data_IF_557825346976
#
_entry.id   IF_557825346976
#
_cell.length_a   1.000
_cell.length_b   1.000
_cell.length_c   1.000
_cell.angle_alpha   90.00
_cell.angle_beta   90.00
_cell.angle_gamma   90.00
#
_symmetry.space_group_name_H-M   'P 1'
#
loop_
_entity.id
_entity.type
_entity.pdbx_description
1 polymer ?
#
# COMPACT_ATOMS: atom_id res chain seq x y z
N UNK A 1 4.80 -6.48 -52.42
CA UNK A 1 4.47 -7.36 -51.11
C UNK A 1 5.86 -7.18 -50.09
N UNK A 2 5.18 -5.69 -49.38
CA UNK A 2 6.22 -5.21 -48.43
C UNK A 2 5.52 -4.99 -46.05
N UNK A 3 4.20 -4.53 -46.82
CA UNK A 3 3.08 -4.41 -46.07
C UNK A 3 2.80 -5.33 -45.30
N UNK A 4 2.32 -6.29 -45.75
CA UNK A 4 2.14 -7.15 -44.97
C UNK A 4 2.83 -7.55 -43.71
N UNK A 5 4.07 -8.26 -44.30
CA UNK A 5 4.88 -9.29 -42.87
C UNK A 5 5.24 -7.61 -41.85
N UNK A 6 5.33 -6.43 -41.87
CA UNK A 6 5.50 -5.34 -41.02
C UNK A 6 4.52 -5.49 -39.83
N UNK A 7 2.99 -5.36 -40.73
CA UNK A 7 1.87 -5.42 -39.71
C UNK A 7 1.58 -7.30 -39.12
N UNK A 8 1.40 -8.52 -39.53
CA UNK A 8 1.86 -9.44 -39.23
C UNK A 8 3.30 -9.75 -38.16
N UNK A 9 4.16 -9.05 -38.34
CA UNK A 9 4.90 -8.92 -37.35
C UNK A 9 5.02 -7.91 -35.83
N UNK A 10 4.34 -6.99 -36.21
CA UNK A 10 3.59 -6.30 -34.97
C UNK A 10 2.91 -6.93 -34.15
N UNK A 11 1.46 -7.41 -34.80
CA UNK A 11 0.81 -8.20 -34.31
C UNK A 11 1.18 -9.83 -33.64
N UNK A 12 2.11 -10.43 -34.29
CA UNK A 12 3.07 -11.63 -33.21
C UNK A 12 3.89 -11.22 -32.30
N UNK A 13 4.35 -9.72 -32.43
CA UNK A 13 5.17 -9.53 -30.82
C UNK A 13 4.04 -8.58 -30.51
N UNK A 14 2.80 -8.02 -30.47
CA UNK A 14 2.15 -6.95 -29.65
C UNK A 14 1.60 -8.72 -28.52
N UNK A 15 1.28 -9.51 -29.50
CA UNK A 15 0.55 -11.38 -29.17
C UNK A 15 1.29 -11.60 -27.80
N UNK A 16 2.66 -12.01 -28.27
CA UNK A 16 4.04 -12.46 -27.45
C UNK A 16 4.49 -11.35 -26.22
N UNK A 17 4.71 -9.99 -26.23
CA UNK A 17 4.84 -9.56 -25.13
C UNK A 17 3.85 -9.20 -24.27
N UNK A 18 2.45 -9.23 -25.01
CA UNK A 18 1.05 -9.36 -24.09
C UNK A 18 0.90 -10.32 -23.08
N UNK A 19 1.09 -11.88 -23.59
CA UNK A 19 1.34 -12.83 -22.86
C UNK A 19 2.26 -12.78 -22.31
N UNK A 20 3.89 -12.39 -22.37
CA UNK A 20 4.73 -12.40 -21.29
C UNK A 20 4.08 -11.32 -20.19
N UNK A 21 3.63 -10.17 -20.53
CA UNK A 21 3.56 -9.36 -19.35
C UNK A 21 2.53 -9.78 -18.91
N UNK A 22 1.20 -10.36 -19.46
CA UNK A 22 0.30 -11.51 -18.11
C UNK A 22 0.71 -12.41 -17.50
N UNK A 23 1.62 -13.02 -18.26
CA UNK A 23 2.78 -14.00 -16.99
C UNK A 23 3.39 -13.88 -16.37
N UNK A 24 4.30 -12.46 -16.01
CA UNK A 24 5.02 -11.42 -15.48
C UNK A 24 4.02 -10.89 -14.21
N UNK A 25 2.69 -10.18 -14.61
CA UNK A 25 1.49 -10.21 -13.64
C UNK A 25 1.29 -10.48 -12.26
N UNK A 26 0.67 -12.22 -12.93
CA UNK A 26 0.23 -13.08 -12.20
C UNK A 26 1.08 -13.55 -11.03
N UNK A 27 2.44 -13.27 -11.75
CA UNK A 27 4.03 -14.24 -10.95
C UNK A 27 4.00 -12.97 -10.08
N UNK A 28 3.74 -11.64 -10.16
CA UNK A 28 4.49 -10.40 -9.25
C UNK A 28 2.97 -10.81 -7.90
N UNK A 29 1.56 -10.80 -8.52
CA UNK A 29 0.38 -11.09 -7.51
C UNK A 29 0.61 -12.26 -6.54
N UNK A 30 1.37 -12.95 -7.35
CA UNK A 30 1.74 -14.55 -6.41
C UNK A 30 2.87 -14.10 -5.52
N UNK A 31 3.93 -13.28 -5.88
CA UNK A 31 5.29 -12.83 -4.95
C UNK A 31 4.80 -11.95 -3.53
N UNK A 32 4.21 -10.73 -3.95
CA UNK A 32 3.07 -10.05 -3.64
C UNK A 32 2.15 -10.58 -2.40
N UNK A 33 1.27 -11.61 -2.67
CA UNK A 33 0.70 -12.83 -1.83
C UNK A 33 1.40 -13.39 -0.41
N UNK A 34 2.53 -13.91 -1.37
CA UNK A 34 3.28 -14.78 -0.33
C UNK A 34 4.55 -13.85 0.36
N UNK A 35 4.59 -12.32 0.20
CA UNK A 35 5.60 -11.63 0.74
C UNK A 35 4.47 -11.68 2.36
N UNK A 36 5.70 -11.98 3.49
CA UNK A 36 5.42 -11.89 4.69
C UNK A 36 6.49 -11.53 5.38
N UNK A 37 6.17 -10.26 6.31
CA UNK A 37 7.32 -9.42 7.35
C UNK A 37 8.43 -10.51 8.13
N UNK A 38 7.45 -11.48 9.20
CA UNK A 38 8.89 -12.35 9.34
C UNK A 38 9.63 -12.39 9.76
N UNK A 39 11.11 -12.25 9.97
CA UNK A 39 12.25 -11.66 11.21
C UNK A 39 12.60 -10.44 10.64
N UNK A 40 11.88 -9.67 9.34
CA UNK A 40 12.32 -8.30 8.84
C UNK A 40 12.17 -6.97 9.52
N UNK A 41 12.67 -5.95 9.84
CA UNK A 41 11.89 -5.02 10.40
C UNK A 41 11.07 -4.44 9.44
N UNK A 42 9.81 -3.34 9.84
CA UNK A 42 8.60 -2.94 9.23
C UNK A 42 9.49 -2.26 8.28
N UNK A 43 10.64 -1.06 8.05
CA UNK A 43 11.43 -0.80 6.98
C UNK A 43 11.68 -1.93 5.87
N UNK A 44 12.54 -2.68 6.20
CA UNK A 44 12.89 -3.91 5.64
C UNK A 44 12.13 -4.74 4.58
N UNK A 45 10.86 -5.02 5.59
CA UNK A 45 9.36 -5.37 4.49
C UNK A 45 8.61 -4.02 3.65
N UNK A 46 8.87 -3.23 4.36
CA UNK A 46 8.32 -1.98 3.30
C UNK A 46 8.55 -1.56 1.88
N UNK A 47 10.15 -1.76 2.13
CA UNK A 47 11.04 -1.54 1.23
C UNK A 47 10.68 -2.93 -0.22
N UNK A 48 11.11 -3.94 0.43
CA UNK A 48 10.63 -5.20 0.14
C UNK A 48 9.62 -5.28 -1.20
N UNK A 49 8.31 -5.65 -0.15
CA UNK A 49 6.68 -5.10 -1.18
C UNK A 49 6.41 -3.90 -1.44
N UNK A 50 7.37 -3.08 -1.47
CA UNK A 50 7.39 -1.46 -2.00
C UNK A 50 7.64 -1.76 -3.48
N UNK A 51 8.47 -2.67 -3.67
CA UNK A 51 9.11 -2.43 -5.02
C UNK A 51 8.97 -3.91 -6.02
N UNK A 52 8.32 -4.92 -5.10
CA UNK A 52 6.84 -5.78 -6.10
C UNK A 52 5.83 -4.68 -6.43
N UNK A 53 5.22 -3.58 -5.28
CA UNK A 53 4.10 -3.20 -5.92
C UNK A 53 4.68 -2.21 -7.24
N UNK A 54 5.70 -1.59 -6.88
CA UNK A 54 6.36 -0.91 -8.34
C UNK A 54 6.27 -1.05 -9.18
N UNK A 55 6.78 -2.64 -9.80
CA UNK A 55 7.25 -3.61 -10.82
C UNK A 55 5.80 -4.35 -10.62
N UNK A 56 4.45 -4.28 -9.99
CA UNK A 56 3.36 -4.69 -10.42
C UNK A 56 2.59 -3.91 -11.33
N UNK A 57 2.97 -2.36 -10.84
CA UNK A 57 1.91 -0.90 -11.07
C UNK A 57 2.78 -0.91 -12.64
N UNK A 58 3.72 -1.94 -12.69
CA UNK A 58 4.67 -0.91 -14.45
C UNK A 58 4.19 -2.20 -15.86
N UNK A 59 3.53 -3.04 -15.38
CA UNK A 59 2.67 -3.79 -15.91
C UNK A 59 1.36 -4.08 -15.57
N UNK A 60 0.38 -3.13 -14.80
CA UNK A 60 -0.84 -2.86 -14.60
C UNK A 60 -1.61 -2.27 -15.89
N UNK A 61 -2.68 -2.84 -16.50
CA UNK A 61 -2.88 -1.80 -17.84
C UNK A 61 -3.68 -0.55 -16.96
N UNK A 62 -2.95 0.94 -17.38
CA UNK A 62 -3.43 1.96 -17.52
C UNK A 62 -4.97 1.57 -17.89
N UNK A 63 -5.87 2.45 -17.05
CA UNK A 63 -7.29 2.58 -17.66
C UNK A 63 -6.93 4.08 -18.28
N UNK A 64 -6.97 3.38 -20.10
CA UNK A 64 -7.52 4.00 -20.88
C UNK A 64 -9.04 4.93 -20.67
N UNK A 65 -8.65 6.49 -20.75
CA UNK A 65 -10.10 7.07 -20.73
C UNK A 65 -9.83 8.00 -22.07
N UNK A 66 -10.81 7.85 -22.67
CA UNK A 66 -11.14 8.77 -24.15
C UNK A 66 -11.74 10.25 -23.61
N UNK A 67 -11.50 10.38 -22.24
CA UNK A 67 -11.83 11.71 -22.17
C UNK A 67 -11.03 12.87 -23.37
N UNK A 68 -11.53 13.75 -23.33
CA UNK A 68 -10.84 14.83 -24.50
C UNK A 68 -9.88 15.27 -23.90
N UNK A 69 -8.71 15.21 -24.32
CA UNK A 69 -7.50 15.62 -24.13
C UNK A 69 -7.39 17.30 -23.39
N UNK A 70 -7.11 17.91 -23.04
CA UNK A 70 -7.55 19.04 -22.43
C UNK A 70 -8.11 19.64 -21.72
N UNK A 71 -8.90 18.82 -21.15
CA UNK A 71 -10.33 19.06 -19.92
C UNK A 71 -9.50 19.23 -18.53
N UNK A 72 -9.16 20.72 -17.55
CA UNK A 72 -8.37 20.67 -16.43
C UNK A 72 -9.35 19.41 -15.21
N UNK A 73 -10.48 19.00 -15.10
CA UNK A 73 -11.34 18.09 -14.41
C UNK A 73 -10.29 16.89 -14.79
N UNK A 74 -9.85 16.36 -14.01
CA UNK A 74 -9.14 14.71 -13.67
C UNK A 74 -10.62 14.13 -14.24
N UNK A 75 -10.01 12.55 -15.14
CA UNK A 75 -11.11 11.73 -14.99
C UNK A 75 -11.64 11.07 -13.87
N UNK A 76 -12.87 10.91 -13.76
CA UNK A 76 -13.39 10.27 -12.61
C UNK A 76 -13.31 9.19 -12.35
N UNK A 77 -13.05 8.02 -13.68
CA UNK A 77 -12.63 6.78 -13.66
C UNK A 77 -11.34 6.60 -13.24
N UNK A 78 -10.28 7.57 -13.79
CA UNK A 78 -8.75 7.48 -13.60
C UNK A 78 -8.83 7.85 -12.00
N UNK A 79 -9.13 8.65 -11.15
CA UNK A 79 -9.18 8.85 -10.07
C UNK A 79 -9.61 7.69 -9.15
N UNK A 80 -10.87 6.71 -9.32
CA UNK A 80 -11.22 6.18 -8.76
C UNK A 80 -10.86 4.78 -9.45
N UNK A 81 -9.49 4.51 -9.89
CA UNK A 81 -8.98 3.24 -10.49
C UNK A 81 -7.77 3.67 -9.43
N UNK A 82 -6.35 4.75 -9.39
CA UNK A 82 -5.97 5.40 -8.60
C UNK A 82 -6.04 4.81 -7.00
N UNK A 83 -7.33 5.21 -6.68
CA UNK A 83 -7.69 5.24 -5.56
C UNK A 83 -7.88 3.78 -5.15
N UNK A 84 -8.45 2.87 -5.97
CA UNK A 84 -8.75 1.52 -5.66
C UNK A 84 -6.82 0.73 -5.67
N UNK A 85 -6.15 1.32 -6.07
CA UNK A 85 -4.70 0.36 -6.44
C UNK A 85 -4.36 1.04 -5.21
N UNK A 86 -4.33 2.08 -4.59
CA UNK A 86 -3.89 2.24 -3.33
C UNK A 86 -4.60 1.91 -2.23
N UNK A 87 -5.42 1.49 -1.91
CA UNK A 87 -6.58 0.96 -1.30
C UNK A 87 -5.60 -0.82 -0.79
N UNK A 88 -5.70 -1.05 -2.36
CA UNK A 88 -5.13 -2.64 -2.54
C UNK A 88 -3.48 -2.78 -2.36
N UNK A 89 -3.20 -2.01 -2.48
CA UNK A 89 -2.22 -2.13 -2.16
C UNK A 89 -1.67 -2.20 -0.51
N UNK A 90 -1.79 -0.94 0.10
CA UNK A 90 -2.56 -0.82 1.49
C UNK A 90 -2.99 -2.01 2.48
N UNK A 91 -3.93 -2.66 1.69
CA UNK A 91 -4.17 -4.23 1.85
C UNK A 91 -3.01 -5.32 2.03
N UNK A 92 -2.83 -5.11 0.76
CA UNK A 92 -1.85 -6.26 0.56
C UNK A 92 -0.37 -6.30 1.53
N UNK A 93 -0.01 -5.15 1.80
CA UNK A 93 0.92 -4.51 2.62
C UNK A 93 0.53 -4.96 4.08
N UNK A 94 -0.77 -4.58 4.69
CA UNK A 94 -1.15 -4.52 6.07
C UNK A 94 -1.10 -6.11 6.51
N UNK A 95 -1.52 -6.92 5.14
CA UNK A 95 -1.84 -8.52 5.51
C UNK A 95 -0.35 -9.16 5.91
N UNK A 96 0.45 -8.77 4.89
CA UNK A 96 1.86 -9.55 5.09
C UNK A 96 2.76 -9.11 6.54
N UNK A 97 1.94 -8.46 7.51
CA UNK A 97 2.62 -7.88 8.57
C UNK A 97 2.61 -9.50 9.52
N UNK A 98 3.34 -9.32 10.44
CA UNK A 98 3.63 -10.28 12.03
C UNK A 98 2.16 -9.69 13.13
N UNK A 99 2.01 -11.01 13.93
CA UNK A 99 0.47 -10.90 14.52
C UNK A 99 0.81 -9.44 15.79
N UNK A 100 2.28 -9.91 15.71
CA UNK A 100 2.27 -8.19 17.27
C UNK A 100 1.82 -6.88 16.28
N UNK A 101 1.58 -6.60 15.30
CA UNK A 101 1.09 -5.53 14.54
C UNK A 101 -0.60 -5.53 14.40
N UNK A 102 -1.02 -6.65 14.86
CA UNK A 102 -2.83 -7.03 14.85
C UNK A 102 -3.41 -5.64 15.14
N UNK A 103 -3.23 -5.14 16.41
CA UNK A 103 -3.89 -3.95 17.06
C UNK A 103 -3.95 -2.81 15.90
N UNK A 104 -2.35 -2.44 15.68
CA UNK A 104 -2.28 -1.05 14.36
C UNK A 104 -3.20 -2.09 13.64
N UNK A 105 -2.79 -2.67 13.16
CA UNK A 105 -3.97 -2.86 11.77
C UNK A 105 -5.22 -2.59 11.74
N UNK A 106 -6.07 -3.43 12.46
CA UNK A 106 -7.07 -2.47 12.95
C UNK A 106 -8.03 -1.72 13.02
N UNK A 107 -6.83 -0.73 13.77
CA UNK A 107 -7.23 0.86 14.08
C UNK A 107 -6.70 1.66 12.78
N UNK A 108 -5.54 1.03 11.86
CA UNK A 108 -5.72 1.71 10.54
C UNK A 108 -7.08 1.56 9.26
N UNK A 109 -7.71 0.57 9.94
CA UNK A 109 -8.78 -0.05 9.02
C UNK A 109 -9.92 0.31 8.94
N UNK A 110 -9.80 0.68 10.43
CA UNK A 110 -11.34 1.76 10.92
C UNK A 110 -11.42 3.26 10.77
N UNK A 111 -10.02 3.63 9.88
CA UNK A 111 -9.99 5.37 9.59
C UNK A 111 -10.66 5.43 8.62
N UNK A 112 -11.42 6.99 8.37
CA UNK A 112 -12.18 7.01 7.28
C UNK A 112 -11.69 8.86 7.16
N UNK A 113 -11.05 8.90 6.32
CA UNK A 113 -10.36 7.98 4.77
C UNK A 113 -9.62 7.13 5.60
N UNK A 114 -9.67 6.19 4.38
CA UNK A 114 -8.41 5.05 4.58
C UNK A 114 -7.22 5.82 4.85
N UNK A 115 -5.68 5.68 5.10
CA UNK A 115 -4.53 6.07 5.17
C UNK A 115 -4.12 5.48 4.27
N UNK A 116 -2.94 6.56 3.91
CA UNK A 116 -1.79 5.88 2.57
C UNK A 116 -0.63 4.58 3.29
N UNK A 117 -0.27 4.45 2.53
CA UNK A 117 0.83 3.21 2.93
C UNK A 117 1.57 4.23 3.94
N UNK A 118 2.11 5.18 3.68
CA UNK A 118 3.12 6.25 4.11
C UNK A 118 2.51 6.53 5.70
N UNK A 119 1.36 6.62 5.77
CA UNK A 119 1.07 6.93 7.15
C UNK A 119 0.91 5.84 8.04
N UNK A 120 0.35 4.65 7.22
CA UNK A 120 0.50 3.43 8.02
C UNK A 120 2.11 3.12 8.33
N UNK A 121 2.88 2.97 7.71
CA UNK A 121 4.26 2.86 8.08
C UNK A 121 4.55 4.01 9.08
N UNK A 122 4.49 5.00 9.40
CA UNK A 122 4.86 5.89 10.00
C UNK A 122 4.24 5.30 11.64
N UNK A 123 2.77 4.64 11.67
CA UNK A 123 1.93 4.05 12.28
C UNK A 123 3.10 3.37 13.27
N UNK A 124 3.33 2.54 12.01
CA UNK A 124 3.89 0.64 12.59
C UNK A 124 4.95 1.04 13.04
N UNK A 125 6.14 2.08 12.29
CA UNK A 125 7.02 2.03 12.84
C UNK A 125 7.62 3.16 14.32
N UNK A 126 6.12 3.85 14.99
CA UNK A 126 6.54 4.06 15.74
C UNK A 126 5.66 2.74 17.14
N UNK A 127 5.41 2.15 16.56
CA UNK A 127 4.94 0.68 17.05
C UNK A 127 5.70 -0.02 18.02
N UNK A 128 6.83 -0.28 16.73
CA UNK A 128 7.95 -1.26 16.49
C UNK A 128 8.81 -0.95 17.35
N UNK A 129 9.23 0.69 17.95
CA UNK A 129 10.00 1.03 18.82
C UNK A 129 9.42 0.94 20.22
N UNK A 130 8.64 1.03 20.49
CA UNK A 130 7.53 0.84 21.43
C UNK A 130 7.69 -0.70 22.29
N UNK A 131 7.55 -1.40 21.23
CA UNK A 131 7.74 -2.71 21.28
C UNK A 131 9.28 -3.39 22.03
N UNK A 132 10.05 -2.40 21.19
CA UNK A 132 11.58 -2.84 21.68
C UNK A 132 11.84 -2.32 22.79
N UNK A 133 11.16 -1.00 23.27
CA UNK A 133 11.79 -0.37 24.63
C UNK A 133 11.09 -1.24 25.34
N UNK A 134 10.26 -1.70 25.03
CA UNK A 134 9.39 -2.87 26.15
C UNK A 134 10.10 -3.99 26.69
N UNK A 135 10.42 -4.38 25.36
CA UNK A 135 11.26 -6.05 25.52
C UNK A 135 12.41 -5.57 26.45
N UNK A 136 13.12 -4.39 26.26
CA UNK A 136 14.18 -3.96 26.95
C UNK A 136 14.03 -3.49 28.49
N UNK A 137 12.95 -3.46 28.73
CA UNK A 137 12.65 -2.68 30.23
C UNK A 137 11.57 -3.43 30.83
N UNK A 138 12.03 -5.03 31.59
CA UNK A 138 11.41 -5.15 32.59
C UNK A 138 12.60 -4.48 33.21
N UNK A 139 11.91 -3.11 33.69
CA UNK A 139 12.91 -2.44 34.39
C UNK A 139 12.60 -0.96 34.72
N UNK A 140 11.39 -0.66 35.08
CA UNK A 140 10.61 0.45 35.60
C UNK A 140 10.15 1.08 35.03
N UNK A 141 9.14 1.39 34.60
CA UNK A 141 8.31 2.78 34.31
C UNK A 141 6.68 3.39 34.93
N UNK A 142 6.18 2.95 36.23
CA UNK A 142 5.33 3.51 36.22
C UNK A 142 4.93 4.68 36.12
N UNK A 143 4.01 5.03 35.82
CA UNK A 143 3.14 6.74 35.28
C UNK A 143 1.92 6.84 35.36
N UNK A 144 1.81 7.18 36.85
CA UNK A 144 0.47 7.49 37.42
C UNK A 144 -0.19 9.53 36.60
N UNK A 145 -1.12 8.76 35.57
CA UNK A 145 -1.39 9.65 34.76
C UNK A 145 -2.59 10.26 36.12
N UNK A 146 -2.04 12.00 36.42
CA UNK A 146 -3.08 12.63 37.52
C UNK A 146 -4.13 13.94 36.58
N UNK A 147 -5.70 12.99 36.43
CA UNK A 147 -6.53 14.51 35.89
C UNK A 147 -6.54 15.26 36.70
N UNK A 148 -5.86 16.35 36.24
CA UNK A 148 -6.88 17.45 37.23
C UNK A 148 -7.84 17.66 36.46
N UNK A 149 -8.89 17.71 37.72
CA UNK A 149 -10.50 18.25 37.27
C UNK A 149 -10.57 20.04 37.70
N UNK A 150 -10.53 20.76 36.58
CA UNK A 150 -11.02 22.09 37.19
C UNK A 150 -12.01 22.61 36.45
N UNK A 151 -13.46 22.52 36.93
CA UNK A 151 -14.86 22.98 37.30
C UNK A 151 -15.02 24.57 37.40
N UNK A 152 -15.60 24.96 36.46
CA UNK A 152 -16.34 26.33 36.88
C UNK A 152 -16.78 26.92 35.15
N UNK A 153 -18.68 26.97 35.19
CA UNK A 153 -19.22 27.71 35.54
C UNK A 153 -19.31 28.64 35.72
N UNK A 154 -20.23 29.45 34.73
CA UNK A 154 -20.90 30.18 34.64
C UNK A 154 -21.21 32.13 34.58
N UNK A 155 -21.44 32.74 33.42
CA UNK A 155 -21.91 34.01 33.57
C UNK A 155 -21.67 35.48 33.67
N UNK A 156 -21.98 35.75 32.34
CA UNK A 156 -22.37 37.19 32.34
C UNK A 156 -23.36 37.58 31.37
#
# INVERSE_FOLDING_TARGET
>A
MSHENAKTLWDELHRRFGQLNANRLTNLEDEIHRCKQGSMTITQYYTLIKGLWDEYSEYSPIVECNCISGNPIPCTAVVAYNQKQETDYLIKFLRGLNPEFEGVKKQLLMLKPLPTVADAVDDLLQHEQELKANTSGSGKRSQTVALATIRGYQSS
#
